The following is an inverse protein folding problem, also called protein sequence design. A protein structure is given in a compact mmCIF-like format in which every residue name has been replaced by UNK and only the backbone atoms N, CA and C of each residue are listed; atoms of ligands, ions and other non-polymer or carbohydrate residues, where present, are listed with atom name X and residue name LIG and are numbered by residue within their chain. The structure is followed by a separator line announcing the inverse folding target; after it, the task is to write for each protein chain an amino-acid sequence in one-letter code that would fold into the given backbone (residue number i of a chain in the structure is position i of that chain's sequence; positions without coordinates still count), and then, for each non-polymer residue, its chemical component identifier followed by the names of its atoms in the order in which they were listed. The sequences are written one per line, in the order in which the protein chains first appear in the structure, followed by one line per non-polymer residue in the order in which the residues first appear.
data_IF_729093661518
#
_entry.id   IF_729093661518
#
_cell.length_a   1.000
_cell.length_b   1.000
_cell.length_c   1.000
_cell.angle_alpha   90.00
_cell.angle_beta   90.00
_cell.angle_gamma   90.00
#
_symmetry.space_group_name_H-M   'P 1'
#
loop_
_entity.id
_entity.type
_entity.pdbx_description
1 polymer ?
#
# COMPACT_ATOMS: atom_id res chain seq x y z
N UNK A 1 4.68 0.71 -8.21
CA UNK A 1 4.52 1.90 -7.49
C UNK A 1 5.90 1.91 -6.00
N UNK A 2 5.43 2.60 -5.32
CA UNK A 2 6.59 2.57 -4.06
C UNK A 2 6.71 1.30 -3.31
N UNK A 3 5.77 0.60 -3.04
CA UNK A 3 6.22 -0.63 -2.45
C UNK A 3 6.67 -1.43 -3.01
N UNK A 4 6.27 -1.73 -4.43
CA UNK A 4 7.03 -3.00 -5.18
C UNK A 4 8.73 -2.19 -5.19
N UNK A 5 8.71 -0.98 -5.33
CA UNK A 5 10.15 -0.35 -5.50
C UNK A 5 11.13 -0.89 -4.42
N UNK A 6 10.56 -0.53 -2.83
CA UNK A 6 10.85 -1.29 -1.66
C UNK A 6 11.54 -2.70 -1.79
N UNK A 7 10.56 -3.18 -2.21
CA UNK A 7 10.26 -4.63 -1.87
C UNK A 7 11.32 -5.15 -3.00
N UNK A 8 11.63 -4.95 -4.04
CA UNK A 8 13.06 -5.41 -5.05
C UNK A 8 14.23 -4.40 -4.46
N UNK A 9 14.25 -3.60 -3.81
CA UNK A 9 15.44 -3.15 -3.53
C UNK A 9 16.14 -3.74 -2.14
N UNK A 10 15.06 -4.54 -1.49
CA UNK A 10 15.30 -5.09 0.11
C UNK A 10 15.61 -6.66 -0.67
N UNK A 11 14.79 -7.26 -1.69
CA UNK A 11 15.26 -8.19 -2.59
C UNK A 11 16.95 -8.29 -2.91
N UNK A 12 17.48 -7.08 -3.35
CA UNK A 12 18.72 -7.31 -3.79
C UNK A 12 19.56 -7.47 -2.48
N UNK A 13 18.77 -7.21 -1.37
CA UNK A 13 20.37 -7.02 -0.34
C UNK A 13 20.12 -8.33 0.37
N UNK A 14 18.95 -9.43 0.85
CA UNK A 14 18.48 -10.09 1.31
C UNK A 14 18.42 -11.57 0.87
N UNK A 15 17.97 -11.21 -0.90
CA UNK A 15 17.84 -12.51 -2.09
C UNK A 15 18.46 -14.11 -1.89
N UNK A 16 19.48 -13.22 -1.35
CA UNK A 16 20.53 -14.43 -1.56
C UNK A 16 20.48 -15.75 -0.66
N UNK A 17 20.48 -14.99 0.92
CA UNK A 17 20.10 -15.89 2.30
C UNK A 17 18.83 -16.27 2.04
N UNK A 18 17.80 -15.64 1.72
CA UNK A 18 16.48 -16.14 1.81
C UNK A 18 15.64 -16.96 0.22
N UNK A 19 16.51 -16.87 -0.53
CA UNK A 19 15.68 -17.27 -1.94
C UNK A 19 14.23 -17.42 -1.85
N UNK A 20 14.06 -18.62 -1.07
CA UNK A 20 13.59 -20.09 -1.41
C UNK A 20 11.48 -18.76 -1.14
N UNK A 21 11.92 -17.42 0.33
CA UNK A 21 10.98 -16.44 0.69
C UNK A 21 10.71 -15.73 0.02
N UNK A 22 11.70 -15.23 -1.32
CA UNK A 22 11.69 -13.94 -2.02
C UNK A 22 11.05 -14.70 -3.23
N UNK A 23 10.70 -16.07 -3.39
CA UNK A 23 10.26 -16.59 -5.07
C UNK A 23 8.77 -16.11 -4.96
N UNK A 24 8.19 -15.90 -5.99
CA UNK A 24 6.80 -15.26 -5.94
C UNK A 24 6.73 -14.05 -4.77
N UNK A 25 7.61 -13.43 -4.25
CA UNK A 25 6.94 -12.61 -3.26
C UNK A 25 6.04 -10.85 -3.56
N UNK A 26 6.48 -11.03 -4.95
CA UNK A 26 5.20 -10.36 -5.50
C UNK A 26 3.99 -9.95 -5.53
N UNK A 27 3.85 -11.42 -5.99
CA UNK A 27 2.21 -11.28 -5.81
C UNK A 27 1.46 -12.00 -4.47
N UNK A 28 2.47 -12.32 -3.66
CA UNK A 28 2.27 -12.80 -2.41
C UNK A 28 2.10 -11.19 -1.26
N UNK A 29 2.84 -10.41 -1.72
CA UNK A 29 2.96 -9.01 -0.93
C UNK A 29 2.14 -7.84 -1.03
N UNK A 30 1.83 -8.10 -2.58
CA UNK A 30 1.64 -6.53 -3.30
C UNK A 30 -0.69 -6.72 -3.61
N UNK A 31 -0.68 -8.12 -2.91
CA UNK A 31 -1.97 -8.98 -2.78
C UNK A 31 -2.84 -8.03 -1.43
N UNK A 32 -3.87 -7.04 -1.40
CA UNK A 32 -4.57 -6.80 -0.11
C UNK A 32 -4.16 -8.37 1.08
N UNK A 33 -3.72 -7.84 2.31
CA UNK A 33 -3.68 -8.98 3.28
C UNK A 33 -5.36 -9.83 3.12
N UNK A 34 -6.22 -9.02 3.66
CA UNK A 34 -7.72 -9.35 3.72
C UNK A 34 -7.87 -10.61 2.60
N UNK A 35 -7.09 -10.85 1.15
CA UNK A 35 -7.56 -11.68 0.00
C UNK A 35 -6.54 -13.02 -0.01
N UNK A 36 -5.58 -13.10 1.37
CA UNK A 36 -4.84 -14.26 1.35
C UNK A 36 -5.50 -15.44 1.89
N UNK A 37 -5.22 -16.29 1.42
CA UNK A 37 -5.06 -17.76 2.52
C UNK A 37 -4.40 -17.52 3.73
N UNK A 38 -4.61 -18.21 4.64
CA UNK A 38 -4.37 -18.46 5.67
C UNK A 38 -2.49 -18.86 5.69
N UNK A 39 -2.62 -19.97 4.96
CA UNK A 39 -1.24 -20.25 4.47
C UNK A 39 -0.29 -19.30 3.69
N UNK A 40 -0.90 -18.11 3.22
CA UNK A 40 -0.15 -17.31 2.40
C UNK A 40 0.25 -16.25 3.53
N UNK A 41 -0.84 -16.00 3.98
CA UNK A 41 -0.52 -15.17 5.34
C UNK A 41 0.76 -15.45 6.15
N UNK A 42 0.85 -16.49 6.35
CA UNK A 42 2.24 -17.00 7.38
C UNK A 42 3.46 -16.63 6.49
N UNK A 43 3.23 -16.98 5.07
CA UNK A 43 4.14 -16.70 4.32
C UNK A 43 4.70 -15.33 4.49
N UNK A 44 3.63 -14.89 4.11
CA UNK A 44 3.54 -13.37 4.00
C UNK A 44 4.46 -12.75 5.40
N UNK A 45 4.06 -12.59 6.45
CA UNK A 45 4.61 -12.59 7.55
C UNK A 45 6.23 -12.83 7.94
N UNK A 46 6.38 -14.01 7.57
CA UNK A 46 7.97 -14.55 7.41
C UNK A 46 8.84 -14.20 7.17
N UNK A 47 8.34 -13.45 5.41
CA UNK A 47 8.70 -11.93 4.75
C UNK A 47 9.12 -10.75 5.42
N UNK A 48 7.98 -10.19 5.95
CA UNK A 48 7.86 -9.13 6.73
C UNK A 48 8.92 -9.09 8.05
N UNK A 49 9.15 -10.44 8.68
CA UNK A 49 10.38 -10.66 9.84
C UNK A 49 11.83 -10.35 9.55
N UNK A 50 11.83 -10.22 7.87
CA UNK A 50 13.59 -10.22 7.18
C UNK A 50 14.05 -9.00 7.53
N UNK A 51 13.06 -7.71 7.53
CA UNK A 51 13.70 -6.43 7.83
C UNK A 51 12.13 -5.43 8.26
N UNK A 52 12.68 -4.79 9.25
CA UNK A 52 11.86 -3.96 10.06
C UNK A 52 11.45 -2.36 8.94
N UNK A 53 12.28 -2.26 8.12
CA UNK A 53 11.92 -1.48 6.03
C UNK A 53 10.43 -2.09 5.78
N UNK A 54 10.95 -3.20 5.66
CA UNK A 54 10.12 -4.37 4.89
C UNK A 54 8.56 -3.98 5.53
N UNK A 55 8.42 -4.57 6.97
CA UNK A 55 7.10 -4.25 7.66
C UNK A 55 6.80 -2.97 7.16
N UNK A 56 7.32 -1.81 7.78
CA UNK A 56 6.93 -0.70 7.71
C UNK A 56 5.76 -0.28 6.05
N UNK A 57 6.72 -0.67 5.13
CA UNK A 57 6.50 -0.21 3.56
C UNK A 57 4.97 -1.28 3.45
N UNK A 58 5.05 -2.31 3.97
CA UNK A 58 3.66 -3.59 4.13
C UNK A 58 2.82 -2.74 4.54
N UNK A 59 2.77 -2.89 5.94
CA UNK A 59 2.00 -1.16 6.55
C UNK A 59 1.36 -0.18 5.99
N UNK A 60 2.35 0.33 5.24
CA UNK A 60 1.66 1.65 4.50
C UNK A 60 0.94 1.09 3.58
N UNK A 61 1.26 0.09 2.67
CA UNK A 61 0.86 -0.46 1.22
C UNK A 61 -0.79 -0.36 1.60
N UNK A 62 -0.80 -1.30 3.27
CA UNK A 62 -2.40 -1.74 3.77
C UNK A 62 -3.37 -0.70 3.82
N UNK A 63 -2.32 0.24 4.42
CA UNK A 63 -3.00 1.83 5.17
C UNK A 63 -3.71 2.64 3.95
N UNK A 64 -2.66 2.88 2.53
CA UNK A 64 -3.06 3.06 0.77
C UNK A 64 -4.23 2.23 0.18
N UNK A 65 -4.39 0.94 0.54
CA UNK A 65 -5.38 0.24 0.37
C UNK A 65 -6.74 1.21 1.07
N UNK A 66 -6.70 1.05 2.11
CA UNK A 66 -7.85 1.40 2.80
C UNK A 66 -8.69 2.98 2.46
N UNK A 67 -7.09 3.92 2.08
CA UNK A 67 -7.98 4.89 1.12
C UNK A 67 -8.55 4.52 -0.05
N UNK A 68 -8.11 3.32 -1.07
CA UNK A 68 -8.50 3.30 -2.35
C UNK A 68 -10.03 2.86 -1.56
N UNK A 69 -10.32 2.20 -0.72
CA UNK A 69 -11.47 1.37 -0.09
C UNK A 69 -12.65 2.16 0.17
N UNK A 70 -12.36 3.50 0.68
CA UNK A 70 -13.02 4.59 1.40
C UNK A 70 -14.35 4.84 0.38
N UNK A 71 -15.67 4.53 1.45
CA UNK A 71 -16.82 4.83 0.74
C UNK A 71 -17.30 6.10 0.13
N UNK A 72 -16.82 7.31 0.76
CA UNK A 72 -17.23 8.98 0.27
C UNK A 72 -15.91 9.34 0.30
N UNK A 73 -15.82 10.52 0.07
CA UNK A 73 -14.82 11.76 0.21
C UNK A 73 -14.41 12.38 0.92
N UNK A 74 -14.55 12.26 2.27
CA UNK A 74 -14.55 12.85 3.89
C UNK A 74 -13.79 11.67 4.23
N UNK A 75 -14.18 10.50 4.42
CA UNK A 75 -13.28 9.68 4.91
C UNK A 75 -12.03 9.62 4.08
N UNK A 76 -12.32 9.16 2.77
CA UNK A 76 -11.10 8.94 1.97
C UNK A 76 -9.85 10.71 2.33
N UNK A 77 -10.34 11.71 2.02
CA UNK A 77 -9.90 13.02 2.57
C UNK A 77 -8.77 12.56 3.56
N UNK A 78 -9.42 12.29 4.85
CA UNK A 78 -8.71 12.41 6.33
C UNK A 78 -7.90 10.85 6.05
N UNK A 79 -8.13 9.55 5.26
CA UNK A 79 -7.54 8.58 5.51
C UNK A 79 -6.21 8.99 4.92
N UNK A 80 -6.27 9.51 3.56
CA UNK A 80 -4.97 10.22 2.52
C UNK A 80 -4.03 11.42 3.45
N UNK A 81 -4.94 12.05 4.44
CA UNK A 81 -4.12 13.38 5.18
C UNK A 81 -2.76 12.78 6.16
N UNK A 82 -3.97 11.70 7.07
CA UNK A 82 -2.94 10.74 7.81
C UNK A 82 -2.33 9.62 6.82
N UNK A 83 -2.39 9.42 5.93
CA UNK A 83 -1.06 8.44 5.06
C UNK A 83 -0.03 9.47 4.71
N UNK A 84 -0.06 10.42 4.18
CA UNK A 84 0.48 11.66 4.01
C UNK A 84 1.51 11.98 5.18
N UNK A 85 0.83 12.20 6.24
CA UNK A 85 1.80 12.22 7.13
C UNK A 85 2.63 10.92 7.86
N UNK A 86 2.16 10.12 7.84
CA UNK A 86 2.84 8.73 7.96
C UNK A 86 3.71 8.85 7.03
N UNK A 87 3.38 8.79 5.68
CA UNK A 87 4.67 8.90 4.80
C UNK A 87 5.90 9.48 4.48
N UNK A 88 5.71 10.74 4.59
CA UNK A 88 6.78 11.74 4.93
C UNK A 88 7.27 11.48 6.35
N UNK A 89 6.84 10.82 7.30
CA UNK A 89 7.93 11.01 8.64
C UNK A 89 8.57 9.72 8.39
N UNK A 90 8.36 9.13 7.51
CA UNK A 90 8.66 7.41 7.47
C UNK A 90 10.43 7.40 6.99
N UNK A 91 11.32 6.88 7.04
CA UNK A 91 12.38 6.87 6.64
C UNK A 91 12.89 6.49 5.11
N UNK A 92 11.82 5.64 4.69
CA UNK A 92 11.52 5.30 3.05
C UNK A 92 11.40 6.32 2.10
N UNK A 93 12.27 6.46 1.12
CA UNK A 93 12.69 7.60 0.29
C UNK A 93 11.25 7.37 -0.93
N UNK A 94 11.17 6.04 -1.27
CA UNK A 94 10.04 5.88 -1.93
C UNK A 94 8.90 6.32 -1.63
N UNK A 95 8.57 6.35 -0.11
CA UNK A 95 7.41 6.62 0.30
C UNK A 95 7.13 8.00 0.60
N UNK A 96 8.34 8.46 0.76
CA UNK A 96 8.37 10.40 1.33
C UNK A 96 7.96 10.79 -0.51
N UNK A 97 8.92 10.36 -1.84
CA UNK A 97 8.03 10.93 -2.87
C UNK A 97 7.20 10.37 -3.53
N UNK A 98 6.27 9.34 -3.05
CA UNK A 98 4.77 9.30 -2.90
C UNK A 98 3.95 9.72 -2.47
N UNK A 99 4.56 10.13 -1.40
CA UNK A 99 3.34 11.33 0.02
C UNK A 99 3.32 12.66 -1.02
N UNK A 100 4.47 13.20 -1.63
CA UNK A 100 4.46 14.39 -2.62
C UNK A 100 3.71 14.44 -3.80
N UNK A 101 3.77 13.12 -4.64
CA UNK A 101 3.24 12.56 -5.52
C UNK A 101 1.90 13.07 -5.43
N UNK A 102 1.30 12.42 -4.11
CA UNK A 102 -0.54 12.68 -3.68
C UNK A 102 -0.96 13.63 -3.47
N UNK A 103 0.06 14.21 -2.35
CA UNK A 103 -0.27 15.15 -1.77
C UNK A 103 -0.68 17.02 -3.17
N UNK A 104 0.47 16.45 -4.20
CA UNK A 104 0.15 17.41 -5.73
C UNK A 104 -1.06 17.23 -6.19
N UNK A 105 -2.00 15.61 -6.67
CA UNK A 105 -2.77 15.49 -7.27
C UNK A 105 -3.87 14.86 -6.04
N UNK A 106 -4.07 15.80 -5.03
CA UNK A 106 -4.83 15.21 -3.72
C UNK A 106 -6.40 15.69 -4.03
N UNK A 107 -6.05 16.74 -4.86
CA UNK A 107 -7.75 17.16 -5.35
C UNK A 107 -8.60 16.30 -6.42
N UNK A 108 -7.62 16.23 -7.36
CA UNK A 108 -7.75 15.35 -8.11
C UNK A 108 -8.27 13.60 -7.93
N UNK A 109 -7.51 13.09 -7.21
CA UNK A 109 -7.83 11.99 -6.37
C UNK A 109 -8.66 11.86 -6.21
N UNK A 110 -8.79 12.87 -4.90
CA UNK A 110 -10.51 13.33 -3.76
C UNK A 110 -12.09 13.30 -4.87
N UNK A 111 -11.88 14.02 -5.74
CA UNK A 111 -12.66 14.37 -6.82
C UNK A 111 -13.30 12.88 -7.51
N UNK A 112 -12.65 11.94 -7.75
CA UNK A 112 -12.53 10.67 -8.48
C UNK A 112 -13.57 10.07 -7.21
N UNK A 113 -13.68 10.19 -5.85
CA UNK A 113 -14.66 9.41 -5.10
C UNK A 113 -15.89 10.25 -5.35
N UNK A 114 -16.22 11.49 -5.42
CA UNK A 114 -17.85 11.95 -5.70
C UNK A 114 -18.05 10.93 -7.24
N UNK A 115 -17.28 10.85 -8.37
CA UNK A 115 -17.89 9.88 -9.70
C UNK A 115 -18.32 8.66 -9.21
N UNK A 116 -17.47 7.83 -7.88
CA UNK A 116 -18.08 6.46 -7.59
C UNK A 116 -19.37 6.80 -7.26
N UNK A 117 -19.19 7.41 -6.48
CA UNK A 117 -20.71 7.60 -5.70
C UNK A 117 -21.87 7.31 -6.83
N UNK A 118 -21.63 8.67 -7.28
CA UNK A 118 -22.61 8.88 -8.58
C UNK A 118 -22.59 7.82 -9.50
N UNK A 119 -21.55 7.13 -9.88
CA UNK A 119 -22.21 5.57 -10.69
C UNK A 119 -22.71 4.51 -9.94
N UNK A 120 -22.62 4.40 -8.49
CA UNK A 120 -23.12 3.55 -7.95
C UNK A 120 -24.22 4.01 -7.45
N UNK A 121 -24.63 5.05 -7.38
CA UNK A 121 -26.37 5.38 -7.24
C UNK A 121 -27.05 5.31 -8.72
N UNK A 122 -26.23 5.23 -9.61
CA UNK A 122 -27.24 5.51 -11.06
C UNK A 122 -27.07 4.06 -11.44
N UNK A 123 -26.27 3.15 -10.36
CA UNK A 123 -26.78 1.51 -11.02
C UNK A 123 -27.41 1.18 -10.52
N UNK A 124 -28.04 1.75 -9.38
CA UNK A 124 -28.90 1.25 -8.18
C UNK A 124 -30.44 1.69 -8.62
N UNK A 125 -30.40 2.72 -9.80
CA UNK A 125 -31.75 3.05 -10.29
C UNK A 125 -32.89 2.74 -11.65
#
# INVERSE_FOLDING_TARGET
WAFDKVRKRIQQIYGKKYRLLFKHSKRLLIKRNVKLKDWKKERSNSLLYISDEMLQAYYLKEQFYKIMDANDRQTAKQLMSDWISSAESCNIEEYKYCAKTLLNWQTEILNSFDVRLFKQFYQRL
#
